data_IF_606896213258
#
_entry.id   IF_606896213258
#
_cell.length_a   1.000
_cell.length_b   1.000
_cell.length_c   1.000
_cell.angle_alpha   90.00
_cell.angle_beta   90.00
_cell.angle_gamma   90.00
#
_symmetry.space_group_name_H-M   'P 1'
#
loop_
_entity.id
_entity.type
_entity.pdbx_description
1 polymer ?
#
# COMPACT_ATOMS: atom_id res chain seq x y z
N UNK A 1 -22.21 -34.66 -12.98
CA UNK A 1 -22.01 -33.19 -12.33
C UNK A 1 -20.59 -32.71 -12.23
N UNK A 2 -19.69 -31.90 -13.02
CA UNK A 2 -18.96 -30.88 -13.30
C UNK A 2 -18.93 -29.56 -11.95
N UNK A 3 -18.48 -29.75 -11.24
CA UNK A 3 -18.46 -28.36 -10.11
C UNK A 3 -17.50 -27.23 -11.14
N UNK A 4 -18.16 -26.64 -12.21
CA UNK A 4 -17.20 -25.11 -12.23
C UNK A 4 -17.32 -24.72 -11.16
N UNK A 5 -15.97 -24.74 -11.13
CA UNK A 5 -15.45 -23.44 -9.93
C UNK A 5 -15.56 -21.91 -10.92
N UNK A 6 -16.49 -21.41 -10.88
CA UNK A 6 -16.79 -19.88 -11.73
C UNK A 6 -15.43 -19.42 -10.72
N UNK A 7 -14.76 -18.77 -11.64
CA UNK A 7 -13.35 -18.10 -11.18
C UNK A 7 -14.09 -16.33 -11.53
N UNK A 8 -14.74 -16.30 -9.93
CA UNK A 8 -14.51 -14.87 -9.11
C UNK A 8 -13.74 -13.98 -9.38
N UNK A 9 -13.60 -13.07 -10.48
CA UNK A 9 -12.99 -12.24 -10.48
C UNK A 9 -12.56 -11.56 -9.18
N UNK A 10 -11.87 -11.64 -8.50
CA UNK A 10 -11.85 -11.05 -7.14
C UNK A 10 -11.36 -10.31 -7.07
N UNK A 11 -12.43 -8.56 -7.25
CA UNK A 11 -12.51 -7.54 -7.17
C UNK A 11 -11.50 -7.06 -5.93
N UNK A 12 -10.72 -6.05 -6.25
CA UNK A 12 -9.47 -5.93 -5.60
C UNK A 12 -10.09 -5.23 -3.71
N UNK A 13 -10.08 -6.38 -3.07
CA UNK A 13 -10.64 -5.56 -1.58
C UNK A 13 -10.36 -4.94 -1.13
N UNK A 14 -10.49 -3.87 -0.28
CA UNK A 14 -9.21 -2.70 0.29
C UNK A 14 -8.28 -3.70 1.35
N UNK A 15 -8.80 -4.45 2.03
CA UNK A 15 -7.76 -5.16 2.90
C UNK A 15 -6.97 -6.07 2.11
N UNK A 16 -7.17 -6.56 1.14
CA UNK A 16 -6.59 -7.15 0.40
C UNK A 16 -5.60 -6.24 -0.36
N UNK A 17 -5.80 -5.32 -0.93
CA UNK A 17 -4.57 -3.92 -1.27
C UNK A 17 -3.72 -3.65 -0.20
N UNK A 18 -3.90 -3.77 1.31
CA UNK A 18 -3.48 -3.10 2.36
C UNK A 18 -2.30 -4.51 2.39
N UNK A 19 -3.06 -5.33 2.55
CA UNK A 19 -1.66 -6.85 2.21
C UNK A 19 -1.07 -6.77 1.69
N UNK A 20 -1.20 -6.72 0.25
CA UNK A 20 0.06 -6.25 -0.84
C UNK A 20 0.52 -5.17 -0.53
N UNK A 21 0.40 -4.13 -0.05
CA UNK A 21 1.28 -2.70 0.30
C UNK A 21 2.40 -3.40 1.50
N UNK A 22 1.93 -3.94 2.06
CA UNK A 22 2.43 -4.56 3.53
C UNK A 22 3.65 -5.67 3.36
N UNK A 23 3.25 -6.79 2.34
CA UNK A 23 4.09 -7.71 1.95
C UNK A 23 4.82 -7.28 1.11
N UNK A 24 5.22 -5.97 0.14
CA UNK A 24 6.11 -5.47 -0.77
C UNK A 24 6.74 -4.64 0.17
N UNK A 25 6.49 -4.13 1.37
CA UNK A 25 7.68 -3.29 2.11
C UNK A 25 8.06 -4.06 2.59
N UNK A 26 7.89 -5.39 2.90
CA UNK A 26 8.59 -6.55 3.51
C UNK A 26 9.36 -7.40 3.00
N UNK A 27 9.51 -6.96 0.97
CA UNK A 27 10.04 -8.07 0.38
C UNK A 27 9.20 -9.23 0.26
N UNK A 28 8.21 -9.75 0.86
CA UNK A 28 7.61 -10.86 0.58
C UNK A 28 6.59 -10.47 -0.86
N UNK A 29 6.79 -10.04 -1.55
CA UNK A 29 5.56 -10.12 -2.83
C UNK A 29 5.54 -10.99 -3.43
N UNK A 30 4.29 -11.82 -3.10
CA UNK A 30 4.45 -13.41 -3.65
C UNK A 30 3.95 -12.85 -5.50
N UNK A 31 3.74 -13.94 -6.45
CA UNK A 31 3.69 -13.84 -7.44
C UNK A 31 2.05 -13.29 -8.16
N UNK A 32 1.65 -14.39 -7.16
CA UNK A 32 -0.04 -13.93 -7.57
C UNK A 32 -0.45 -12.77 -6.78
N UNK A 33 0.06 -12.19 -5.88
CA UNK A 33 0.16 -10.93 -5.75
C UNK A 33 0.17 -9.61 -6.89
N UNK A 34 1.37 -9.97 -7.17
CA UNK A 34 2.03 -9.15 -8.45
C UNK A 34 0.77 -9.31 -9.34
N UNK A 35 1.02 -10.47 -10.05
CA UNK A 35 0.07 -10.84 -11.45
C UNK A 35 -1.35 -10.40 -11.15
N UNK A 36 -2.06 -10.53 -10.21
CA UNK A 36 -3.45 -9.66 -9.50
C UNK A 36 -3.57 -8.40 -9.44
N UNK A 37 -2.20 -7.58 -9.08
CA UNK A 37 -1.79 -6.44 -9.09
C UNK A 37 -1.36 -5.64 -10.45
N UNK A 38 -1.24 -6.32 -11.22
CA UNK A 38 -0.86 -6.10 -12.61
C UNK A 38 -1.91 -6.07 -13.43
N UNK A 39 -2.96 -7.14 -13.27
CA UNK A 39 -3.90 -7.72 -14.12
C UNK A 39 -5.33 -7.00 -14.05
N UNK A 40 -5.71 -6.29 -12.43
CA UNK A 40 -6.58 -5.61 -12.37
C UNK A 40 -6.37 -3.97 -12.07
N UNK A 41 -5.44 -3.47 -12.41
CA UNK A 41 -4.97 -2.03 -12.76
C UNK A 41 -3.11 -1.82 -13.26
N UNK A 42 -3.22 -0.31 -13.54
CA UNK A 42 -1.87 0.32 -14.10
C UNK A 42 -1.27 0.31 -13.30
N UNK A 43 0.01 -0.73 -13.07
CA UNK A 43 1.39 -0.34 -12.30
C UNK A 43 1.16 0.96 -11.89
N UNK A 44 1.62 2.53 -12.90
CA UNK A 44 1.26 3.58 -11.82
C UNK A 44 0.70 4.21 -10.81
N UNK A 45 -0.72 3.66 -10.92
CA UNK A 45 -1.57 3.56 -9.69
C UNK A 45 -0.93 3.69 -8.15
N UNK A 46 -0.05 1.84 -8.26
CA UNK A 46 0.53 1.46 -6.99
C UNK A 46 1.70 2.33 -6.60
N UNK A 47 2.73 3.15 -7.70
CA UNK A 47 3.68 4.15 -7.71
C UNK A 47 3.39 5.50 -6.94
N UNK A 48 2.02 5.72 -7.87
CA UNK A 48 1.25 7.31 -7.83
C UNK A 48 1.08 7.03 -5.82
N UNK A 49 0.43 6.19 -5.76
CA UNK A 49 -0.26 5.97 -4.05
C UNK A 49 0.91 5.76 -3.19
N UNK A 50 1.92 4.97 -3.89
CA UNK A 50 3.10 4.86 -2.62
C UNK A 50 3.36 6.56 -2.64
N UNK A 51 4.17 7.23 -3.85
CA UNK A 51 4.67 8.55 -3.61
C UNK A 51 4.01 9.24 -3.20
N UNK A 52 2.76 9.20 -3.07
CA UNK A 52 1.41 10.55 -1.95
C UNK A 52 1.73 9.99 -0.68
N UNK A 53 1.99 8.12 -0.69
CA UNK A 53 2.23 7.97 1.04
C UNK A 53 3.37 8.36 1.78
N UNK A 54 4.73 8.30 0.96
CA UNK A 54 5.91 8.81 1.38
C UNK A 54 5.89 9.90 1.68
N UNK A 55 5.56 10.66 0.47
CA UNK A 55 5.35 12.65 1.22
C UNK A 55 4.44 12.78 2.21
N UNK A 56 3.60 12.17 2.82
CA UNK A 56 2.25 12.35 3.53
C UNK A 56 3.16 11.71 5.16
N UNK A 57 3.82 10.72 4.80
CA UNK A 57 5.00 10.04 6.06
C UNK A 57 6.07 10.77 6.49
N UNK A 58 6.62 11.19 5.35
CA UNK A 58 7.80 12.17 5.71
C UNK A 58 6.85 13.56 6.68
N UNK A 59 5.91 14.40 6.14
CA UNK A 59 5.24 15.40 6.48
C UNK A 59 5.20 15.42 7.57
N UNK A 60 4.38 14.16 7.93
CA UNK A 60 3.97 13.61 8.86
C UNK A 60 5.20 13.47 10.73
N UNK A 61 5.98 13.20 10.19
CA UNK A 61 7.43 12.67 11.10
C UNK A 61 8.46 13.95 11.25
N UNK A 62 8.19 15.04 10.61
CA UNK A 62 8.82 16.56 10.30
C UNK A 62 7.67 16.90 11.47
N UNK A 63 5.86 17.24 11.13
CA UNK A 63 5.35 17.52 12.37
C UNK A 63 5.98 17.40 13.48
N UNK A 64 5.89 15.88 13.63
CA UNK A 64 5.92 15.20 15.54
C UNK A 64 7.25 15.92 15.57
N UNK A 65 8.52 16.06 14.86
CA UNK A 65 9.61 16.57 15.53
C UNK A 65 9.48 18.22 15.82
N UNK A 66 8.43 19.32 15.09
CA UNK A 66 8.32 20.27 14.96
C UNK A 66 7.57 20.50 16.57
N UNK A 67 6.59 19.59 16.99
CA UNK A 67 5.65 19.35 18.15
C UNK A 67 6.52 18.84 19.03
N UNK A 68 6.86 18.18 19.24
CA UNK A 68 8.52 18.08 20.42
C UNK A 68 9.04 18.57 20.43
N UNK A 69 9.76 19.82 19.66
CA UNK A 69 10.31 20.67 19.93
C UNK A 69 9.90 21.89 20.40
N UNK A 70 8.87 22.02 19.82
CA UNK A 70 8.01 23.15 20.51
C UNK A 70 8.27 23.07 22.05
N UNK A 71 7.58 21.64 22.33
CA UNK A 71 7.59 21.38 24.07
C UNK A 71 8.99 21.39 24.41
N UNK A 72 9.99 20.83 23.96
CA UNK A 72 11.61 20.83 24.89
C UNK A 72 11.61 22.46 24.88
N UNK A 73 11.60 23.13 24.33
CA UNK A 73 11.78 24.49 24.43
C UNK A 73 12.97 25.02 23.52
N UNK A 74 13.14 23.98 22.57
CA UNK A 74 14.31 24.24 21.59
C UNK A 74 13.78 24.93 20.70
N UNK A 75 13.33 26.29 20.58
CA UNK A 75 12.91 26.61 19.11
C UNK A 75 14.44 27.31 18.11
#
# INVERSE_FOLDING_TARGET
MTTEKTDDKKKITPFSFMGSIIAAWFGVQTKANRDRDFEQGKFHHFVIGGIIFAVLFVLFVIGIVKLVMHFAGVQ
#
